data_IF_875286967246
#
_entry.id   IF_875286967246
#
_cell.length_a   1.000
_cell.length_b   1.000
_cell.length_c   1.000
_cell.angle_alpha   90.00
_cell.angle_beta   90.00
_cell.angle_gamma   90.00
#
_symmetry.space_group_name_H-M   'P 1'
#
loop_
_entity.id
_entity.type
_entity.pdbx_description
1 polymer ?
#
# COMPACT_ATOMS: atom_id res chain seq x y z
N UNK A 1 -8.64 19.17 -55.01
CA UNK A 1 -8.55 18.48 -53.89
C UNK A 1 -7.93 17.01 -53.51
N UNK A 2 -8.58 16.36 -53.80
CA UNK A 2 -8.23 14.88 -54.16
C UNK A 2 -6.73 14.28 -53.61
N UNK A 3 -5.77 14.72 -54.57
CA UNK A 3 -4.26 15.04 -54.31
C UNK A 3 -3.98 15.06 -52.74
N UNK A 4 -4.22 15.89 -52.49
CA UNK A 4 -3.85 16.53 -50.93
C UNK A 4 -4.43 15.38 -49.74
N UNK A 5 -5.53 14.86 -50.20
CA UNK A 5 -6.23 13.97 -49.07
C UNK A 5 -5.27 12.74 -49.27
N UNK A 6 -5.04 12.15 -50.55
CA UNK A 6 -4.28 11.39 -50.56
C UNK A 6 -3.07 10.85 -50.14
N UNK A 7 -2.49 12.15 -50.05
CA UNK A 7 -0.74 12.69 -49.41
C UNK A 7 -1.22 11.91 -47.75
N UNK A 8 -2.09 12.83 -47.46
CA UNK A 8 -2.46 12.98 -46.25
C UNK A 8 -2.49 11.57 -45.11
N UNK A 9 -3.26 10.64 -45.98
CA UNK A 9 -3.71 9.33 -45.82
C UNK A 9 -2.32 8.71 -45.74
N UNK A 10 -1.84 8.56 -47.02
CA UNK A 10 -0.41 8.44 -46.77
C UNK A 10 0.41 7.86 -45.81
N UNK A 11 0.77 9.85 -45.24
CA UNK A 11 1.74 10.23 -44.29
C UNK A 11 1.11 9.32 -42.67
N UNK A 12 -0.50 9.31 -42.49
CA UNK A 12 -1.18 8.96 -41.56
C UNK A 12 -0.72 7.49 -41.39
N UNK A 13 -0.70 6.52 -42.63
CA UNK A 13 -0.13 4.95 -42.85
C UNK A 13 1.68 4.90 -42.19
N UNK A 14 1.70 6.17 -42.24
CA UNK A 14 3.23 5.94 -41.86
C UNK A 14 4.47 5.88 -42.80
N UNK A 15 4.18 6.72 -44.35
CA UNK A 15 4.70 6.81 -45.64
C UNK A 15 5.60 8.15 -45.36
N UNK A 16 6.71 8.39 -45.32
CA UNK A 16 7.56 9.53 -45.50
C UNK A 16 7.37 10.43 -46.55
N UNK A 17 7.41 11.44 -46.75
CA UNK A 17 7.30 12.12 -47.90
C UNK A 17 8.20 11.87 -49.45
N UNK A 18 9.25 11.03 -48.83
CA UNK A 18 10.41 10.78 -49.97
C UNK A 18 9.45 9.45 -50.77
N UNK A 19 9.10 8.57 -49.75
CA UNK A 19 8.28 7.67 -50.39
C UNK A 19 6.97 8.04 -50.81
N UNK A 20 6.24 8.68 -50.62
CA UNK A 20 5.32 9.54 -51.38
C UNK A 20 5.48 9.58 -52.39
N UNK A 21 6.91 11.11 -52.50
CA UNK A 21 6.72 11.46 -53.84
C UNK A 21 7.45 10.51 -55.07
N UNK A 22 8.06 9.32 -54.79
CA UNK A 22 8.70 8.47 -55.35
C UNK A 22 7.09 7.19 -56.00
N UNK A 23 6.25 6.98 -55.38
CA UNK A 23 4.87 6.80 -55.80
C UNK A 23 4.52 7.23 -56.84
N UNK A 24 4.49 8.63 -56.68
CA UNK A 24 3.63 9.84 -57.35
C UNK A 24 4.68 10.18 -59.27
N UNK A 25 6.55 9.31 -59.00
CA UNK A 25 7.00 10.25 -60.03
C UNK A 25 6.61 8.49 -61.11
N UNK A 26 6.57 7.62 -59.75
CA UNK A 26 6.11 6.25 -60.52
C UNK A 26 4.99 6.09 -61.16
N UNK A 27 4.05 6.95 -61.47
CA UNK A 27 2.72 7.19 -61.75
C UNK A 27 1.96 5.64 -61.01
N UNK A 28 2.48 5.64 -60.49
CA UNK A 28 1.35 3.86 -59.90
C UNK A 28 -0.04 5.08 -58.68
N UNK A 29 0.45 6.25 -58.06
CA UNK A 29 -0.23 6.96 -57.02
C UNK A 29 -0.80 6.20 -55.53
N UNK A 30 -0.58 4.79 -55.86
CA UNK A 30 -0.84 3.62 -54.47
C UNK A 30 0.00 2.56 -54.28
N UNK A 31 0.91 2.57 -53.19
CA UNK A 31 1.40 1.78 -52.67
C UNK A 31 1.43 0.34 -52.93
N UNK A 32 2.17 -0.48 -53.16
CA UNK A 32 2.27 -1.95 -53.93
C UNK A 32 1.87 -2.72 -52.33
N UNK A 33 1.49 -3.96 -52.50
CA UNK A 33 1.57 -4.79 -51.32
C UNK A 33 2.85 -5.08 -50.85
N UNK A 34 3.63 -4.87 -51.70
CA UNK A 34 4.99 -5.13 -50.46
C UNK A 34 5.69 -3.77 -49.90
N UNK A 35 5.27 -2.62 -50.58
CA UNK A 35 5.67 -1.34 -49.57
C UNK A 35 4.66 -1.48 -48.40
N UNK A 36 3.34 -1.78 -48.83
CA UNK A 36 2.00 -1.93 -47.46
C UNK A 36 2.93 -2.94 -46.31
N UNK A 37 3.22 -4.16 -46.96
CA UNK A 37 3.64 -5.22 -45.84
C UNK A 37 5.11 -4.55 -45.28
N UNK A 38 5.91 -4.22 -45.82
CA UNK A 38 6.55 -3.33 -45.28
C UNK A 38 6.66 -2.81 -44.65
N UNK A 39 5.53 -1.45 -44.71
CA UNK A 39 5.12 -0.73 -43.25
C UNK A 39 4.23 -1.22 -42.47
N UNK A 40 3.46 -2.46 -41.94
CA UNK A 40 3.15 -3.31 -41.50
C UNK A 40 4.51 -3.67 -40.20
N UNK A 41 5.08 -4.32 -40.99
CA UNK A 41 6.10 -5.11 -40.33
C UNK A 41 6.96 -4.03 -39.46
N UNK A 42 7.60 -2.55 -40.15
CA UNK A 42 8.19 -1.78 -38.91
C UNK A 42 7.14 -1.03 -38.11
N UNK A 43 5.60 -0.76 -38.56
CA UNK A 43 4.90 -0.70 -37.52
C UNK A 43 4.73 -1.82 -35.98
N UNK A 44 4.47 -2.70 -36.33
CA UNK A 44 4.65 -4.10 -35.72
C UNK A 44 6.37 -3.97 -34.81
N UNK A 45 7.18 -3.94 -35.42
CA UNK A 45 8.53 -3.48 -34.42
C UNK A 45 8.07 -2.52 -33.65
N UNK A 46 7.78 -1.14 -33.93
CA UNK A 46 7.59 0.12 -33.03
C UNK A 46 6.80 -0.45 -32.04
N UNK A 47 5.69 -1.60 -32.24
CA UNK A 47 4.57 -1.54 -31.28
C UNK A 47 5.60 -2.12 -30.08
N UNK A 48 6.34 -3.55 -30.60
CA UNK A 48 7.24 -4.08 -30.15
C UNK A 48 7.98 -3.39 -28.74
N UNK A 49 8.85 -2.14 -29.58
CA UNK A 49 9.37 -1.27 -28.20
C UNK A 49 8.66 -0.46 -27.44
N UNK A 50 7.54 0.03 -28.21
CA UNK A 50 6.88 0.54 -27.41
C UNK A 50 6.22 -0.21 -25.89
N UNK A 51 6.08 -1.58 -26.20
CA UNK A 51 5.25 -2.22 -25.22
C UNK A 51 6.49 -2.65 -23.92
N UNK A 52 7.78 -2.51 -24.79
CA UNK A 52 8.96 -3.06 -23.70
C UNK A 52 9.46 -1.56 -23.36
N UNK A 53 9.03 -0.56 -23.47
CA UNK A 53 9.27 0.31 -22.94
C UNK A 53 8.51 0.67 -21.89
N UNK A 54 7.05 0.45 -21.97
CA UNK A 54 6.05 0.95 -21.32
C UNK A 54 6.11 -0.28 -19.71
N UNK A 55 6.66 -1.52 -20.38
CA UNK A 55 6.46 -2.70 -19.23
C UNK A 55 7.59 -2.18 -18.10
N UNK A 56 9.24 -1.83 -19.29
CA UNK A 56 9.81 -1.21 -17.93
C UNK A 56 9.30 0.11 -17.05
N UNK A 57 8.52 0.89 -17.56
CA UNK A 57 8.25 1.91 -16.90
C UNK A 57 7.32 1.55 -15.83
N UNK A 58 6.57 0.92 -15.39
CA UNK A 58 5.84 0.01 -14.70
C UNK A 58 6.46 -0.63 -13.37
N UNK A 59 7.46 -1.24 -14.25
CA UNK A 59 8.44 -1.70 -13.22
C UNK A 59 8.78 -1.16 -12.54
N UNK A 60 9.44 -0.05 -12.57
CA UNK A 60 10.15 0.97 -12.04
C UNK A 60 8.97 1.97 -11.69
N UNK A 61 7.90 2.34 -11.67
CA UNK A 61 6.64 2.87 -10.92
C UNK A 61 6.98 1.71 -9.57
N UNK A 62 6.31 0.68 -10.10
CA UNK A 62 6.06 -0.70 -8.57
C UNK A 62 7.20 -0.77 -7.67
N UNK A 63 8.39 -0.66 -8.45
CA UNK A 63 9.77 -1.14 -7.28
C UNK A 63 9.78 0.45 -6.44
N UNK A 64 9.36 1.69 -6.95
CA UNK A 64 9.39 2.67 -6.37
C UNK A 64 8.20 2.60 -5.16
N UNK A 65 6.89 2.18 -5.21
CA UNK A 65 5.75 2.14 -4.44
C UNK A 65 6.47 0.88 -3.28
N UNK A 66 7.20 -0.15 -3.25
CA UNK A 66 7.72 -1.04 -2.75
C UNK A 66 8.69 0.01 -1.85
N UNK A 67 9.64 0.42 -2.25
CA UNK A 67 10.97 1.45 -1.74
C UNK A 67 10.16 1.81 -0.70
N UNK A 68 9.10 2.77 -1.20
CA UNK A 68 8.40 3.83 -0.04
C UNK A 68 7.44 2.99 0.95
N UNK A 69 7.13 1.80 0.33
CA UNK A 69 6.20 1.11 1.69
C UNK A 69 7.33 0.38 2.74
N UNK A 70 8.39 0.16 2.09
CA UNK A 70 10.00 -0.18 3.44
C UNK A 70 10.73 0.76 4.11
N UNK A 71 10.43 1.95 3.92
CA UNK A 71 10.66 3.45 4.50
C UNK A 71 9.84 3.49 5.12
N UNK A 72 8.44 2.53 5.60
CA UNK A 72 7.72 3.11 6.76
C UNK A 72 7.77 1.99 7.75
N UNK A 73 8.81 1.00 7.65
CA UNK A 73 9.03 -0.13 8.69
C UNK A 73 10.24 -0.14 9.07
N UNK A 74 10.67 -0.40 10.24
CA UNK A 74 11.77 -0.56 11.15
C UNK A 74 11.75 -1.01 12.45
N UNK A 75 13.25 -1.66 12.53
CA UNK A 75 13.30 -2.77 14.00
C UNK A 75 13.40 -2.08 14.77
N UNK A 76 12.99 -2.63 15.63
CA UNK A 76 13.04 -1.79 17.05
C UNK A 76 13.20 -2.72 18.43
N UNK A 77 13.63 -2.59 19.58
CA UNK A 77 13.47 -3.18 20.78
C UNK A 77 12.28 -2.86 21.54
N UNK A 78 11.76 -3.76 22.39
CA UNK A 78 10.65 -3.10 23.60
C UNK A 78 11.31 -3.85 24.72
N UNK A 79 11.28 -2.81 25.78
CA UNK A 79 11.65 -3.18 26.85
C UNK A 79 10.65 -3.80 27.40
N UNK A 80 10.81 -4.95 28.34
CA UNK A 80 9.89 -5.19 29.39
C UNK A 80 8.93 -4.00 30.21
N UNK A 81 7.71 -4.63 30.42
CA UNK A 81 7.20 -3.78 31.24
C UNK A 81 5.95 -4.35 31.66
N UNK A 82 5.68 -3.75 32.98
CA UNK A 82 4.15 -4.20 33.27
C UNK A 82 3.18 -3.55 33.10
N UNK A 83 2.14 -4.05 32.64
CA UNK A 83 0.66 -3.56 31.88
C UNK A 83 -0.48 -4.36 32.73
N UNK A 84 -1.38 -3.60 32.70
CA UNK A 84 -2.88 -3.77 32.78
C UNK A 84 -3.71 -3.95 31.65
N UNK A 85 -4.13 -4.67 31.66
CA UNK A 85 -4.77 -5.13 30.00
C UNK A 85 -6.33 -5.21 30.88
N UNK A 86 -7.06 -5.40 29.82
CA UNK A 86 -8.04 -5.94 29.75
C UNK A 86 -8.51 -6.65 28.27
N UNK A 87 -9.18 -7.90 28.19
CA UNK A 87 -9.23 -8.28 26.78
C UNK A 87 -10.61 -8.68 26.58
N UNK A 88 -11.52 -8.19 25.63
CA UNK A 88 -12.74 -8.28 25.00
C UNK A 88 -12.47 -8.71 24.18
N UNK A 89 -14.36 -9.21 23.36
CA UNK A 89 -14.46 -9.01 22.03
C UNK A 89 -15.40 -7.90 21.55
N UNK A 90 -14.82 -7.04 20.64
CA UNK A 90 -15.96 -5.72 20.26
C UNK A 90 -16.70 -6.00 19.07
N UNK A 91 -17.50 -5.47 19.22
CA UNK A 91 -18.14 -5.16 17.48
C UNK A 91 -17.72 -4.90 15.99
N UNK A 92 -16.83 -3.83 16.59
CA UNK A 92 -15.46 -3.18 16.13
C UNK A 92 -15.01 -2.58 16.11
N UNK A 93 -14.06 -1.66 15.65
CA UNK A 93 -12.56 -0.27 16.25
C UNK A 93 -13.96 0.80 16.82
N UNK A 94 -14.91 1.20 16.67
CA UNK A 94 -15.45 2.38 16.77
C UNK A 94 -15.93 1.88 18.98
N UNK A 95 -16.41 0.78 19.14
CA UNK A 95 -16.34 0.52 20.16
C UNK A 95 -15.46 0.52 21.61
N UNK A 96 -14.19 0.90 20.74
CA UNK A 96 -12.79 0.57 21.54
C UNK A 96 -12.58 1.98 22.60
N UNK A 97 -13.17 2.92 21.82
CA UNK A 97 -13.42 4.37 22.70
C UNK A 97 -14.02 4.11 24.02
N UNK A 98 -15.56 4.25 23.68
CA UNK A 98 -16.41 3.52 24.91
C UNK A 98 -15.85 2.81 25.55
N UNK A 99 -15.39 1.57 25.59
CA UNK A 99 -14.79 0.25 26.29
C UNK A 99 -13.56 1.22 27.41
N UNK A 100 -12.57 2.01 26.71
CA UNK A 100 -11.37 2.73 27.22
C UNK A 100 -12.20 3.51 28.02
N UNK A 101 -13.27 4.54 28.11
CA UNK A 101 -13.76 5.60 29.09
C UNK A 101 -14.36 5.23 29.74
N UNK A 102 -15.41 4.40 29.54
CA UNK A 102 -16.59 3.70 30.67
C UNK A 102 -16.50 2.56 31.33
N UNK A 103 -15.13 1.55 31.18
CA UNK A 103 -15.24 0.82 31.68
C UNK A 103 -13.93 0.47 32.14
N UNK A 104 -13.02 0.73 31.03
CA UNK A 104 -11.42 0.45 31.82
C UNK A 104 -10.36 1.48 32.55
N UNK A 105 -10.82 2.58 32.01
CA UNK A 105 -10.56 3.71 33.06
C UNK A 105 -10.91 4.24 34.22
N UNK A 106 -12.14 4.18 34.42
CA UNK A 106 -12.64 4.01 36.14
C UNK A 106 -12.24 2.66 36.94
N UNK A 107 -12.20 1.77 36.00
CA UNK A 107 -11.49 0.54 36.93
C UNK A 107 -9.79 0.65 37.69
N UNK A 108 -9.18 1.15 36.23
CA UNK A 108 -7.92 1.34 36.80
C UNK A 108 -7.75 2.52 37.94
N UNK A 109 -8.47 4.07 37.77
CA UNK A 109 -8.36 4.33 38.72
C UNK A 109 -8.65 3.81 40.38
N UNK A 110 -9.63 3.20 40.59
CA UNK A 110 -10.32 2.32 41.56
C UNK A 110 -9.09 1.74 41.87
N UNK A 111 -8.88 1.14 40.94
CA UNK A 111 -7.19 0.06 41.25
C UNK A 111 -5.98 0.95 42.11
N UNK A 112 -5.87 2.59 41.51
CA UNK A 112 -5.00 3.05 41.81
C UNK A 112 -3.58 2.68 40.91
N UNK A 113 -3.90 2.57 40.18
CA UNK A 113 -2.78 2.14 38.60
C UNK A 113 -1.81 3.42 38.28
N UNK A 114 -0.90 3.49 38.55
CA UNK A 114 0.25 4.63 38.50
C UNK A 114 0.66 4.61 37.06
N UNK A 115 0.33 4.80 36.02
CA UNK A 115 0.85 5.35 34.34
C UNK A 115 2.10 5.98 34.47
N UNK A 116 3.30 5.17 34.06
CA UNK A 116 4.85 6.19 34.24
C UNK A 116 4.69 7.62 32.72
N UNK A 117 5.03 8.67 32.73
CA UNK A 117 5.32 9.68 31.43
C UNK A 117 6.30 9.37 31.10
N UNK A 118 6.81 8.80 29.87
CA UNK A 118 5.97 8.74 28.65
C UNK A 118 5.58 6.63 29.19
N UNK A 119 4.56 6.66 28.73
CA UNK A 119 4.15 5.25 29.31
C UNK A 119 3.48 4.48 27.86
N UNK A 120 3.34 3.18 27.64
CA UNK A 120 3.09 2.69 26.92
C UNK A 120 1.88 2.41 26.74
N UNK A 121 0.50 2.48 26.19
CA UNK A 121 -0.04 2.17 25.83
C UNK A 121 -0.90 1.78 24.37
N UNK A 122 -1.48 0.61 24.23
CA UNK A 122 -1.77 -0.11 23.20
C UNK A 122 -2.74 -1.21 23.18
N UNK A 123 -3.10 -1.74 22.17
CA UNK A 123 -4.07 -2.84 21.79
C UNK A 123 -3.12 -4.01 20.93
N UNK A 124 -3.23 -5.24 21.49
CA UNK A 124 -3.01 -6.29 20.97
C UNK A 124 -4.34 -6.78 20.32
N UNK A 125 -4.57 -7.44 19.17
CA UNK A 125 -5.30 -7.83 18.09
C UNK A 125 -4.80 -9.47 18.67
N UNK A 126 -5.88 -10.36 18.66
CA UNK A 126 -5.84 -11.21 18.57
C UNK A 126 -6.73 -12.90 18.03
N UNK A 127 -7.16 -12.14 16.56
CA UNK A 127 -7.88 -12.46 15.80
C UNK A 127 -6.68 -13.40 14.96
N UNK A 128 -6.76 -14.08 14.00
CA UNK A 128 -5.36 -14.85 13.19
C UNK A 128 -5.72 -14.22 12.07
N UNK A 129 -6.83 -13.60 11.51
CA UNK A 129 -6.66 -13.08 10.23
C UNK A 129 -7.54 -11.76 10.67
N UNK A 130 -7.49 -10.64 9.71
CA UNK A 130 -8.28 -9.28 9.88
C UNK A 130 -9.80 -9.25 9.61
N UNK A 131 -10.36 -8.83 10.82
CA UNK A 131 -12.09 -9.09 10.51
C UNK A 131 -12.57 -7.71 11.18
N UNK A 132 -13.21 -6.76 10.25
CA UNK A 132 -14.15 -5.52 10.63
C UNK A 132 -14.66 -6.15 12.05
N UNK A 133 -15.39 -6.88 12.40
CA UNK A 133 -16.20 -7.15 13.29
C UNK A 133 -15.79 -8.19 14.37
N UNK A 134 -16.27 -8.33 15.44
CA UNK A 134 -16.08 -9.76 16.24
C UNK A 134 -14.70 -9.39 16.80
N UNK A 135 -13.94 -8.42 16.91
CA UNK A 135 -12.35 -8.02 17.26
C UNK A 135 -12.04 -8.30 18.67
N UNK A 136 -11.54 -9.66 18.83
CA UNK A 136 -11.14 -10.29 20.13
C UNK A 136 -9.23 -9.21 20.20
N UNK A 137 -9.59 -8.40 21.01
CA UNK A 137 -8.86 -7.19 21.16
C UNK A 137 -8.72 -7.24 22.49
N UNK A 138 -7.24 -7.22 23.07
CA UNK A 138 -6.98 -6.38 24.16
C UNK A 138 -5.55 -5.55 24.17
N UNK A 139 -6.80 -4.52 25.01
CA UNK A 139 -6.13 -3.09 25.52
C UNK A 139 -4.81 -2.99 27.05
N UNK A 140 -4.19 -2.50 26.18
CA UNK A 140 -2.72 -2.78 27.33
C UNK A 140 -2.31 -1.24 27.57
N UNK A 141 -2.28 -0.79 29.09
CA UNK A 141 -1.64 0.37 29.63
C UNK A 141 -0.69 0.15 30.19
N UNK A 142 0.89 0.52 30.31
CA UNK A 142 1.49 0.60 30.90
C UNK A 142 1.69 1.30 32.48
N UNK A 143 1.80 0.31 33.30
CA UNK A 143 1.71 0.58 35.24
C UNK A 143 3.35 0.59 35.81
N UNK A 144 3.56 1.30 36.83
CA UNK A 144 4.36 1.36 37.55
C UNK A 144 4.84 0.07 38.42
N UNK A 145 3.95 -0.38 38.41
CA UNK A 145 4.14 -1.73 39.82
C UNK A 145 2.61 -2.47 39.48
N UNK A 146 3.26 -3.39 39.41
CA UNK A 146 2.31 -5.37 39.90
C UNK A 146 0.74 -4.98 40.52
N UNK A 147 -0.50 -4.52 40.11
CA UNK A 147 -1.73 -4.58 40.68
C UNK A 147 -2.00 -6.07 41.01
N UNK A 148 -3.18 -5.88 42.11
CA UNK A 148 -4.18 -7.15 42.49
C UNK A 148 -5.12 -6.88 41.27
N UNK A 149 -5.48 -8.18 40.27
CA UNK A 149 -6.43 -8.76 39.58
C UNK A 149 -8.04 -8.40 40.23
N UNK A 150 -8.65 -8.12 39.30
CA UNK A 150 -10.19 -7.68 39.66
C UNK A 150 -10.60 -8.33 38.08
N UNK A 151 -12.17 -8.63 38.42
CA UNK A 151 -12.96 -8.93 37.45
C UNK A 151 -12.67 -8.11 35.83
N UNK A 152 -12.59 -7.12 35.86
CA UNK A 152 -12.34 -6.66 34.88
C UNK A 152 -10.91 -6.23 34.08
N UNK A 153 -9.72 -5.90 34.81
CA UNK A 153 -8.38 -5.43 34.73
C UNK A 153 -7.61 -6.87 35.20
N UNK A 154 -6.33 -6.96 34.41
CA UNK A 154 -5.15 -8.18 34.42
C UNK A 154 -4.36 -7.52 34.46
N UNK A 155 -3.36 -7.61 35.71
CA UNK A 155 -1.76 -7.13 35.72
C UNK A 155 -0.87 -8.19 34.90
N UNK A 156 -0.06 -8.18 34.14
CA UNK A 156 1.05 -8.81 33.29
C UNK A 156 2.26 -8.34 33.08
N UNK A 157 3.53 -8.78 33.12
CA UNK A 157 4.61 -8.63 32.80
C UNK A 157 4.62 -8.84 31.02
N UNK A 158 4.77 -8.05 30.36
CA UNK A 158 5.24 -8.70 28.77
C UNK A 158 6.73 -8.35 29.13
N UNK A 159 7.36 -9.57 28.50
CA UNK A 159 8.60 -9.46 28.16
C UNK A 159 9.42 -8.88 27.54
N UNK A 160 10.74 -8.77 27.40
CA UNK A 160 11.41 -7.89 26.58
C UNK A 160 11.31 -8.83 24.97
N UNK A 161 11.31 -7.61 23.97
CA UNK A 161 11.02 -8.34 22.67
C UNK A 161 12.46 -7.56 22.24
N UNK A 162 13.36 -7.83 21.76
CA UNK A 162 15.18 -7.84 21.22
C UNK A 162 14.64 -6.91 19.33
N UNK A 163 13.47 -7.72 18.75
CA UNK A 163 13.66 -7.22 17.50
C UNK A 163 12.22 -7.58 17.25
N UNK A 164 11.68 -5.94 16.72
CA UNK A 164 10.16 -6.09 16.93
C UNK A 164 10.03 -5.47 15.23
N UNK A 165 9.12 -5.65 14.57
CA UNK A 165 8.96 -4.87 12.80
C UNK A 165 8.02 -4.04 13.32
N UNK A 166 8.39 -2.61 13.25
CA UNK A 166 7.09 -1.51 13.63
C UNK A 166 7.52 -0.91 12.33
N UNK A 167 5.77 -0.62 12.02
CA UNK A 167 5.55 0.46 10.86
C UNK A 167 5.30 1.67 11.76
N UNK A 168 5.50 3.17 11.48
CA UNK A 168 4.71 3.95 11.73
C UNK A 168 3.23 4.44 11.05
N UNK A 169 2.15 4.30 11.38
CA UNK A 169 0.63 4.74 10.73
C UNK A 169 1.13 6.35 11.23
N UNK A 170 0.66 7.26 10.54
CA UNK A 170 -0.35 8.18 10.60
C UNK A 170 -1.56 8.78 10.12
N UNK A 171 -2.34 8.84 10.58
CA UNK A 171 -3.80 8.63 10.88
C UNK A 171 -3.99 9.17 9.61
N UNK A 172 -5.69 9.31 9.05
CA UNK A 172 -6.34 10.11 8.38
C UNK A 172 -6.08 11.44 8.83
#
# INVERSE_FOLDING_TARGET
>A
MQKLQDIRDLQRLGFSLEEIKDLYEYDSHTPSIRQLTEKIKETEAQLRQLITRRNRLLDWRDSRKEMKTMEKFSIQSLPEIIVASHREVIPNYEALGPLCYEKIGPEMQRLGCKCPPPGYCFTMNHNKEYTPTNIDIEYCEQVEEMGTDSAIIKFKRLPAMPKVLCMKHVGP
#
